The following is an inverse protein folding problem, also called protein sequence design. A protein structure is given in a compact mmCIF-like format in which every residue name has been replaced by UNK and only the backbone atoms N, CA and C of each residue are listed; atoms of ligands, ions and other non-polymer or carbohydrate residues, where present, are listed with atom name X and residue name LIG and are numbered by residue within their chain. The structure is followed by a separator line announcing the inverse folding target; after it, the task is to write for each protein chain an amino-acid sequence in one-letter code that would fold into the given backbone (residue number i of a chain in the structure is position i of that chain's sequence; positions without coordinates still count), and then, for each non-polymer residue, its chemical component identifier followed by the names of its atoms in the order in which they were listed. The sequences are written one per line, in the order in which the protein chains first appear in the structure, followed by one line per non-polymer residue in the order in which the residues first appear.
data_IF_808107847113
#
_entry.id   IF_808107847113
#
_cell.length_a   1.000
_cell.length_b   1.000
_cell.length_c   1.000
_cell.angle_alpha   90.00
_cell.angle_beta   90.00
_cell.angle_gamma   90.00
#
_symmetry.space_group_name_H-M   'P 1'
#
loop_
_entity.id
_entity.type
_entity.pdbx_description
1 polymer ?
#
# COMPACT_ATOMS: atom_id res chain seq x y z
N UNK A 1 39.09 -11.53 -18.21
CA UNK A 1 38.03 -13.06 -18.61
C UNK A 1 38.73 -14.39 -18.39
N UNK A 2 38.44 -15.22 -17.36
CA UNK A 2 39.17 -17.05 -17.19
C UNK A 2 38.48 -17.32 -19.17
N UNK A 3 39.46 -18.06 -19.23
CA UNK A 3 39.59 -19.11 -20.83
C UNK A 3 38.69 -20.30 -20.61
N UNK A 4 38.37 -20.60 -21.35
CA UNK A 4 37.81 -21.97 -22.07
C UNK A 4 38.56 -22.82 -21.22
N UNK A 5 39.60 -22.97 -21.44
CA UNK A 5 40.86 -24.20 -20.60
C UNK A 5 40.52 -23.72 -18.95
N UNK A 6 40.47 -22.52 -18.84
CA UNK A 6 40.94 -22.25 -17.34
C UNK A 6 39.38 -22.73 -17.03
N UNK A 7 38.12 -22.57 -17.10
CA UNK A 7 37.08 -23.02 -17.40
C UNK A 7 36.94 -25.12 -17.32
N UNK A 8 37.31 -24.92 -18.20
CA UNK A 8 37.33 -26.79 -18.28
C UNK A 8 37.93 -27.10 -17.16
N UNK A 9 39.05 -26.89 -16.78
CA UNK A 9 39.76 -27.70 -15.72
C UNK A 9 39.32 -27.20 -14.46
N UNK A 10 38.68 -25.81 -13.90
CA UNK A 10 38.35 -25.74 -12.80
C UNK A 10 37.73 -27.01 -12.04
N UNK A 11 37.84 -26.95 -10.38
CA UNK A 11 36.93 -28.09 -10.01
C UNK A 11 35.32 -27.88 -10.12
N UNK A 12 34.41 -29.06 -10.04
CA UNK A 12 33.18 -28.75 -10.21
C UNK A 12 32.67 -27.51 -8.54
N UNK A 13 31.17 -27.30 -9.15
CA UNK A 13 30.22 -26.34 -8.30
C UNK A 13 31.00 -26.94 -6.62
N UNK A 14 30.60 -26.22 -5.64
CA UNK A 14 30.86 -26.59 -3.92
C UNK A 14 29.38 -26.59 -3.56
N UNK A 15 28.56 -27.60 -3.83
CA UNK A 15 27.46 -28.47 -3.53
C UNK A 15 27.26 -28.40 -1.69
N UNK A 16 27.98 -28.80 -1.18
CA UNK A 16 27.89 -28.37 0.41
C UNK A 16 27.85 -27.41 0.99
N UNK A 17 27.94 -26.25 0.34
CA UNK A 17 27.44 -24.95 0.29
C UNK A 17 26.43 -24.10 0.10
N UNK A 18 25.94 -24.99 -1.39
CA UNK A 18 24.96 -24.45 -2.11
C UNK A 18 24.09 -25.39 -2.81
N UNK A 19 22.73 -25.23 -2.63
CA UNK A 19 21.99 -25.80 -3.01
C UNK A 19 22.01 -26.50 -4.29
N UNK A 20 21.76 -27.92 -5.01
CA UNK A 20 21.87 -28.05 -6.13
C UNK A 20 20.85 -28.14 -6.74
N UNK A 21 20.36 -27.58 -7.73
CA UNK A 21 19.14 -27.61 -8.64
C UNK A 21 18.84 -28.60 -9.51
N UNK A 22 18.05 -28.55 -9.84
CA UNK A 22 17.13 -29.93 -11.31
C UNK A 22 17.51 -30.09 -12.27
N UNK A 23 18.15 -28.60 -12.69
CA UNK A 23 19.26 -28.51 -14.07
C UNK A 23 20.08 -27.60 -13.79
N UNK A 24 21.10 -27.56 -13.30
CA UNK A 24 22.63 -27.31 -13.22
C UNK A 24 23.56 -27.24 -14.33
N UNK A 25 23.09 -26.17 -14.98
CA UNK A 25 23.78 -25.91 -16.43
C UNK A 25 25.33 -25.15 -16.01
N UNK A 26 26.07 -25.60 -14.70
CA UNK A 26 27.30 -25.69 -14.35
C UNK A 26 28.28 -26.52 -14.99
N UNK A 27 28.13 -27.41 -15.47
CA UNK A 27 29.65 -28.67 -16.34
C UNK A 27 28.66 -28.29 -17.56
N UNK A 28 28.11 -27.33 -18.05
CA UNK A 28 27.95 -27.27 -19.53
C UNK A 28 28.25 -25.61 -20.80
N UNK A 29 29.06 -26.12 -21.47
CA UNK A 29 29.49 -24.96 -22.02
C UNK A 29 28.07 -24.10 -22.64
N UNK A 30 28.68 -22.94 -23.08
CA UNK A 30 27.50 -22.00 -23.96
C UNK A 30 27.00 -23.19 -25.03
N UNK A 31 25.74 -22.90 -24.77
CA UNK A 31 24.93 -24.22 -25.76
C UNK A 31 23.69 -23.78 -26.50
N UNK A 32 23.99 -22.31 -27.11
CA UNK A 32 23.05 -21.54 -27.67
C UNK A 32 21.99 -21.86 -28.99
N UNK A 33 22.65 -23.41 -29.71
CA UNK A 33 22.17 -23.70 -30.75
C UNK A 33 21.92 -25.13 -30.10
N UNK A 34 21.20 -25.57 -28.69
CA UNK A 34 21.24 -27.26 -28.18
C UNK A 34 20.04 -27.20 -28.16
N UNK A 35 18.76 -27.92 -28.04
CA UNK A 35 17.73 -27.69 -28.12
C UNK A 35 17.58 -28.70 -25.94
N UNK A 36 17.75 -27.35 -25.36
CA UNK A 36 17.88 -28.14 -23.46
C UNK A 36 16.25 -27.78 -23.39
N UNK A 37 15.76 -28.74 -22.09
CA UNK A 37 14.58 -28.18 -21.05
C UNK A 37 14.53 -26.83 -20.32
N UNK A 38 14.25 -25.70 -21.31
CA UNK A 38 13.86 -24.79 -20.17
C UNK A 38 13.55 -24.48 -19.10
N UNK A 39 13.82 -23.89 -18.06
CA UNK A 39 13.22 -23.55 -16.75
C UNK A 39 12.45 -23.05 -16.74
N UNK A 40 11.28 -22.99 -16.15
CA UNK A 40 11.01 -24.51 -15.05
C UNK A 40 10.18 -24.93 -16.21
N UNK A 41 10.46 -26.46 -16.02
CA UNK A 41 9.64 -27.47 -16.96
C UNK A 41 8.43 -27.69 -16.91
N UNK A 42 7.77 -26.75 -15.36
CA UNK A 42 6.01 -26.73 -15.21
C UNK A 42 5.99 -25.54 -15.69
N UNK A 43 4.42 -25.47 -16.61
CA UNK A 43 4.73 -24.18 -17.10
C UNK A 43 3.41 -23.01 -15.59
N UNK A 44 3.41 -24.39 -14.77
CA UNK A 44 2.21 -24.04 -13.30
C UNK A 44 3.72 -23.58 -12.25
N UNK A 45 4.46 -24.00 -12.43
CA UNK A 45 5.93 -23.55 -11.54
C UNK A 45 6.81 -22.11 -12.22
N UNK A 46 7.40 -21.38 -10.72
CA UNK A 46 8.27 -20.45 -11.31
C UNK A 46 9.39 -20.92 -10.48
N UNK A 47 10.67 -20.03 -11.50
CA UNK A 47 12.10 -19.81 -10.82
C UNK A 47 11.85 -19.01 -9.90
N UNK A 48 12.18 -19.68 -8.69
CA UNK A 48 12.27 -19.03 -7.23
C UNK A 48 13.30 -17.63 -7.56
N UNK A 49 14.51 -18.29 -7.89
CA UNK A 49 15.47 -16.97 -7.60
C UNK A 49 16.55 -17.26 -8.80
N UNK A 50 16.93 -15.55 -9.37
CA UNK A 50 18.04 -15.66 -10.63
C UNK A 50 18.80 -14.65 -9.78
N UNK A 51 20.42 -15.13 -9.85
CA UNK A 51 21.05 -13.98 -9.44
C UNK A 51 22.13 -13.29 -10.74
N UNK A 52 21.97 -12.52 -11.36
CA UNK A 52 22.84 -12.08 -12.58
C UNK A 52 24.23 -11.67 -12.25
N UNK A 53 25.35 -12.18 -12.96
CA UNK A 53 26.16 -11.89 -12.11
C UNK A 53 26.97 -12.53 -11.17
N UNK A 54 26.08 -13.79 -10.34
CA UNK A 54 25.98 -14.44 -9.26
C UNK A 54 27.23 -15.51 -9.38
N UNK A 55 28.07 -15.94 -8.52
CA UNK A 55 28.84 -16.45 -8.22
C UNK A 55 28.98 -17.92 -7.21
N UNK A 56 27.63 -17.73 -7.13
CA UNK A 56 27.33 -18.84 -5.85
C UNK A 56 27.54 -17.76 -4.63
N UNK A 57 27.06 -18.11 -3.06
CA UNK A 57 27.93 -17.39 -2.03
C UNK A 57 29.00 -17.32 -1.57
N UNK A 58 29.72 -16.56 -1.64
CA UNK A 58 30.88 -16.36 -1.26
C UNK A 58 31.03 -14.53 0.19
N UNK A 59 31.60 -15.63 0.73
CA UNK A 59 31.96 -14.82 2.26
C UNK A 59 33.51 -14.33 2.49
N UNK A 60 33.76 -13.23 2.38
CA UNK A 60 35.08 -12.46 2.70
C UNK A 60 35.36 -11.80 3.59
N UNK A 61 36.21 -11.02 3.98
CA UNK A 61 35.95 -10.19 5.29
C UNK A 61 35.85 -9.05 5.50
N UNK A 62 35.86 -8.47 3.91
CA UNK A 62 34.98 -7.48 3.79
C UNK A 62 33.26 -7.47 3.86
N UNK A 63 32.97 -8.64 3.96
CA UNK A 63 31.34 -9.14 3.82
C UNK A 63 31.10 -10.39 2.86
N UNK A 64 29.31 -10.61 2.62
CA UNK A 64 29.02 -11.50 2.20
C UNK A 64 28.24 -10.96 0.45
N UNK A 65 28.23 -12.10 -0.15
CA UNK A 65 27.49 -11.58 -1.75
C UNK A 65 27.25 -13.50 -2.50
N UNK A 66 26.23 -12.81 -2.81
CA UNK A 66 25.66 -13.77 -3.92
C UNK A 66 24.66 -15.29 -2.75
N UNK A 67 24.30 -15.98 -3.28
CA UNK A 67 23.42 -16.62 -2.76
C UNK A 67 23.58 -18.44 -2.99
N UNK A 68 23.30 -19.40 -1.77
CA UNK A 68 23.47 -20.13 -1.74
C UNK A 68 22.01 -21.18 -2.54
N UNK A 69 20.96 -20.92 -3.02
CA UNK A 69 19.60 -21.40 -3.54
C UNK A 69 19.38 -20.76 -4.65
N UNK A 70 20.14 -20.10 -5.78
CA UNK A 70 19.66 -19.45 -7.17
C UNK A 70 20.12 -20.38 -7.87
N UNK A 71 19.84 -19.63 -9.22
CA UNK A 71 20.43 -20.00 -10.23
C UNK A 71 21.51 -18.43 -10.84
N UNK A 72 22.68 -18.78 -11.32
CA UNK A 72 23.34 -17.68 -11.48
C UNK A 72 23.79 -17.82 -12.74
N UNK A 73 23.28 -16.35 -13.41
CA UNK A 73 23.38 -15.83 -14.82
C UNK A 73 24.86 -15.16 -14.82
N UNK A 74 25.83 -15.95 -16.04
CA UNK A 74 27.37 -15.72 -15.91
C UNK A 74 27.52 -15.59 -17.27
N UNK A 75 28.92 -15.16 -17.50
CA UNK A 75 30.42 -15.35 -18.50
C UNK A 75 29.83 -16.83 -18.47
N UNK A 76 30.07 -17.60 -20.18
CA UNK A 76 30.19 -18.83 -20.07
C UNK A 76 32.07 -19.47 -19.55
N UNK A 77 32.32 -18.89 -19.40
CA UNK A 77 33.94 -19.51 -19.01
C UNK A 77 34.07 -18.89 -17.16
N UNK A 78 33.73 -17.98 -16.62
CA UNK A 78 33.42 -17.61 -15.24
C UNK A 78 33.15 -18.58 -14.71
N UNK A 79 34.43 -18.24 -13.51
CA UNK A 79 34.76 -19.24 -12.38
C UNK A 79 34.61 -18.32 -11.35
N UNK A 80 34.23 -19.03 -10.19
CA UNK A 80 34.14 -18.26 -8.57
C UNK A 80 35.41 -17.40 -8.63
N UNK A 81 35.45 -15.99 -8.63
CA UNK A 81 36.27 -15.10 -8.74
C UNK A 81 37.06 -14.83 -7.22
N UNK A 82 36.57 -15.17 -6.12
CA UNK A 82 37.44 -15.12 -4.46
C UNK A 82 36.75 -16.02 -3.24
N UNK A 83 37.16 -15.69 -2.54
CA UNK A 83 36.64 -16.50 -1.32
C UNK A 83 37.15 -18.12 -1.32
N UNK A 84 36.61 -18.78 -0.17
CA UNK A 84 36.53 -20.70 -0.41
C UNK A 84 36.93 -21.08 -1.46
N UNK A 85 36.12 -20.56 -2.63
CA UNK A 85 35.49 -21.54 -3.75
C UNK A 85 35.85 -20.87 -4.87
N UNK A 86 37.28 -20.06 -4.75
CA UNK A 86 37.73 -19.30 -5.72
C UNK A 86 38.44 -20.58 -6.93
N UNK A 87 38.31 -20.18 -8.05
CA UNK A 87 38.54 -21.20 -8.97
C UNK A 87 37.78 -22.46 -9.51
N UNK A 88 36.38 -22.61 -8.68
CA UNK A 88 35.62 -23.45 -9.12
C UNK A 88 35.00 -22.99 -9.91
N UNK A 89 33.69 -23.94 -10.80
CA UNK A 89 32.74 -23.82 -11.93
C UNK A 89 31.85 -23.27 -10.64
N UNK A 90 31.24 -22.39 -11.03
CA UNK A 90 29.58 -21.41 -10.47
C UNK A 90 28.65 -22.11 -10.43
N UNK A 91 28.03 -22.27 -9.29
CA UNK A 91 27.14 -23.01 -8.52
C UNK A 91 25.85 -22.88 -9.56
N UNK A 92 24.79 -23.85 -10.10
CA UNK A 92 23.85 -23.42 -11.12
C UNK A 92 24.13 -22.77 -11.93
N UNK A 93 25.01 -22.36 -12.66
CA UNK A 93 25.26 -21.48 -13.32
C UNK A 93 24.47 -21.76 -14.83
N UNK A 94 23.74 -20.58 -15.06
CA UNK A 94 23.53 -20.54 -16.82
C UNK A 94 24.22 -19.89 -17.78
N UNK A 95 25.26 -20.01 -18.35
CA UNK A 95 25.97 -19.18 -19.42
C UNK A 95 25.05 -18.60 -20.33
N UNK A 96 25.85 -17.16 -20.41
CA UNK A 96 25.60 -16.05 -21.83
C UNK A 96 26.77 -16.23 -21.92
N UNK A 97 27.23 -15.54 -23.85
CA UNK A 97 27.83 -15.31 -24.46
C UNK A 97 29.07 -14.37 -23.92
N UNK A 98 28.33 -13.19 -23.01
CA UNK A 98 29.48 -12.24 -23.39
C UNK A 98 28.67 -11.46 -21.68
N UNK A 99 29.68 -10.73 -20.89
CA UNK A 99 28.76 -9.60 -20.70
C UNK A 99 28.21 -8.34 -21.23
N UNK A 100 28.21 -8.56 -22.55
CA UNK A 100 27.50 -7.27 -23.49
C UNK A 100 26.35 -8.02 -24.48
N UNK A 101 26.10 -9.47 -24.51
CA UNK A 101 25.40 -10.31 -25.03
C UNK A 101 24.64 -11.42 -23.66
N UNK A 102 23.95 -10.88 -22.97
CA UNK A 102 22.75 -11.53 -22.18
C UNK A 102 22.00 -12.56 -22.87
N UNK A 103 21.64 -13.58 -23.42
CA UNK A 103 20.41 -14.30 -23.99
C UNK A 103 20.40 -15.31 -23.16
N UNK A 104 19.38 -15.66 -22.38
CA UNK A 104 18.99 -17.12 -21.30
C UNK A 104 18.24 -17.55 -22.17
N UNK A 105 17.42 -17.33 -23.35
CA UNK A 105 16.38 -17.53 -23.88
C UNK A 105 16.28 -19.19 -24.20
N UNK A 106 17.50 -19.73 -24.57
CA UNK A 106 17.54 -21.52 -24.58
C UNK A 106 17.86 -21.65 -23.54
N UNK A 107 17.52 -21.45 -22.31
CA UNK A 107 17.15 -21.95 -20.76
C UNK A 107 16.34 -21.53 -19.82
N UNK A 108 15.45 -20.08 -19.81
CA UNK A 108 14.85 -20.12 -19.55
C UNK A 108 13.54 -19.49 -19.80
N UNK A 109 12.50 -20.17 -19.66
CA UNK A 109 11.57 -19.53 -19.89
C UNK A 109 10.86 -18.01 -19.99
N UNK A 110 9.77 -17.72 -20.91
CA UNK A 110 9.34 -16.05 -20.38
C UNK A 110 8.79 -15.82 -19.03
N UNK A 111 8.45 -14.67 -19.33
CA UNK A 111 7.69 -14.57 -17.98
C UNK A 111 7.39 -15.30 -16.88
N UNK A 112 8.70 -16.04 -16.15
CA UNK A 112 8.49 -17.62 -15.30
C UNK A 112 9.24 -17.20 -14.04
N UNK A 113 9.90 -15.97 -13.43
CA UNK A 113 10.82 -15.91 -12.98
C UNK A 113 10.15 -14.98 -11.35
N UNK A 114 10.33 -15.15 -10.35
CA UNK A 114 9.98 -14.53 -9.15
C UNK A 114 10.72 -13.52 -8.52
N UNK A 115 12.37 -13.42 -8.38
CA UNK A 115 13.05 -12.74 -7.90
C UNK A 115 13.87 -12.55 -8.97
N UNK A 116 14.57 -11.61 -9.28
CA UNK A 116 15.61 -11.65 -9.69
C UNK A 116 16.87 -10.45 -9.09
N UNK A 117 17.86 -10.84 -8.57
CA UNK A 117 18.60 -10.01 -7.89
C UNK A 117 20.01 -9.74 -9.05
N UNK A 118 21.18 -8.62 -8.92
CA UNK A 118 22.00 -8.14 -9.65
C UNK A 118 22.56 -7.08 -8.72
N UNK A 119 24.16 -7.68 -9.36
CA UNK A 119 24.83 -7.11 -8.10
C UNK A 119 26.91 -6.79 -9.06
N UNK A 120 27.20 -5.54 -9.07
CA UNK A 120 28.58 -5.25 -8.77
C UNK A 120 28.66 -4.90 -10.44
N UNK A 121 28.13 -5.59 -11.50
CA UNK A 121 28.31 -5.62 -12.69
C UNK A 121 27.60 -4.61 -13.75
N UNK A 122 27.53 -4.29 -14.90
CA UNK A 122 27.03 -3.19 -15.67
C UNK A 122 25.51 -4.29 -16.01
N UNK A 123 24.87 -3.57 -15.86
CA UNK A 123 23.23 -3.43 -16.36
C UNK A 123 22.90 -2.86 -17.89
N UNK A 124 23.77 -3.23 -19.19
CA UNK A 124 23.62 -2.71 -20.16
C UNK A 124 22.44 -2.99 -20.57
N UNK A 125 21.97 -2.79 -22.00
CA UNK A 125 20.85 -3.31 -22.65
C UNK A 125 20.20 -4.73 -22.73
N UNK A 126 21.14 -5.01 -22.89
CA UNK A 126 21.03 -7.08 -23.28
C UNK A 126 20.51 -7.71 -22.16
N UNK A 127 21.36 -7.39 -20.68
CA UNK A 127 20.73 -7.56 -19.78
C UNK A 127 19.36 -7.54 -19.33
N UNK A 128 19.36 -6.05 -19.24
CA UNK A 128 17.73 -5.51 -19.13
C UNK A 128 16.84 -6.06 -19.93
N UNK A 129 17.63 -6.47 -21.03
CA UNK A 129 15.96 -6.70 -21.82
C UNK A 129 16.07 -8.27 -21.58
N UNK A 130 16.90 -9.31 -21.53
CA UNK A 130 16.73 -10.78 -21.18
C UNK A 130 16.13 -10.76 -19.15
N UNK A 131 16.27 -9.72 -18.25
CA UNK A 131 15.90 -9.29 -17.31
C UNK A 131 14.30 -9.40 -17.20
N UNK A 132 13.92 -8.13 -17.96
CA UNK A 132 12.46 -7.86 -18.57
C UNK A 132 11.70 -9.12 -19.28
N UNK A 133 12.15 -9.74 -19.93
CA UNK A 133 11.61 -11.08 -21.09
C UNK A 133 11.46 -12.21 -19.61
N UNK A 134 12.25 -12.26 -18.73
CA UNK A 134 11.89 -13.78 -17.78
C UNK A 134 11.54 -13.26 -16.49
N UNK A 135 11.03 -11.79 -16.05
CA UNK A 135 10.46 -11.49 -15.33
C UNK A 135 9.02 -11.53 -14.82
N UNK A 136 8.52 -12.21 -14.12
CA UNK A 136 7.15 -12.82 -14.20
C UNK A 136 6.24 -11.10 -13.70
N UNK A 137 5.41 -10.67 -14.44
CA UNK A 137 5.00 -9.76 -14.27
C UNK A 137 3.25 -9.39 -12.92
N UNK A 138 3.12 -10.80 -12.45
CA UNK A 138 2.15 -10.72 -11.36
C UNK A 138 2.65 -10.83 -10.17
N UNK A 139 3.98 -11.61 -10.26
CA UNK A 139 4.75 -12.27 -8.81
C UNK A 139 6.13 -11.90 -8.34
N UNK A 140 6.34 -11.49 -10.05
CA UNK A 140 8.01 -10.86 -9.72
C UNK A 140 8.82 -9.96 -8.96
N UNK A 141 9.65 -9.89 -8.98
CA UNK A 141 10.39 -8.86 -8.14
C UNK A 141 11.94 -8.60 -8.94
N UNK A 142 12.23 -7.45 -8.57
CA UNK A 142 13.92 -7.13 -8.92
C UNK A 142 14.63 -6.38 -8.36
N UNK A 143 15.34 -6.82 -7.57
CA UNK A 143 16.50 -6.02 -6.54
C UNK A 143 17.84 -6.11 -6.50
N UNK A 144 18.60 -4.92 -7.04
CA UNK A 144 19.57 -4.57 -7.37
C UNK A 144 20.56 -4.13 -6.52
N UNK A 145 21.90 -3.92 -6.31
CA UNK A 145 22.59 -3.93 -4.76
C UNK A 145 24.04 -2.90 -5.46
N UNK A 146 23.90 -1.96 -4.50
CA UNK A 146 25.56 -1.25 -5.27
C UNK A 146 25.46 -0.60 -6.51
N UNK A 147 24.62 0.06 -7.18
CA UNK A 147 24.26 0.51 -8.48
C UNK A 147 23.93 2.17 -7.79
N UNK A 148 24.38 3.38 -8.66
CA UNK A 148 24.32 4.59 -8.45
C UNK A 148 22.77 4.87 -9.06
N UNK A 149 21.60 5.96 -8.50
CA UNK A 149 20.60 5.94 -8.69
C UNK A 149 20.57 6.58 -10.25
N UNK A 150 21.01 7.53 -10.80
CA UNK A 150 21.13 8.42 -11.93
C UNK A 150 21.83 6.85 -13.05
N UNK A 151 22.44 6.28 -13.02
CA UNK A 151 23.32 5.48 -13.64
C UNK A 151 22.44 5.26 -15.13
N UNK A 152 23.39 4.96 -16.25
CA UNK A 152 22.85 4.13 -16.99
C UNK A 152 22.33 2.76 -16.76
N UNK A 153 22.67 2.06 -16.20
CA UNK A 153 22.83 1.01 -15.86
C UNK A 153 21.29 0.48 -15.08
N UNK A 154 20.96 1.82 -14.05
CA UNK A 154 19.87 1.58 -13.62
C UNK A 154 18.61 1.95 -14.55
N UNK A 155 18.86 3.00 -15.45
CA UNK A 155 17.98 3.51 -16.16
C UNK A 155 17.58 2.46 -17.83
N UNK A 156 18.18 1.80 -17.59
CA UNK A 156 18.59 0.27 -18.86
C UNK A 156 17.43 -0.07 -18.13
N UNK A 157 17.69 -0.92 -17.36
CA UNK A 157 16.83 -1.74 -15.94
C UNK A 157 15.26 -1.25 -16.23
N UNK A 158 14.77 0.06 -15.81
CA UNK A 158 14.03 0.66 -15.36
C UNK A 158 13.20 0.81 -16.69
N UNK A 159 13.85 1.13 -18.05
CA UNK A 159 12.87 1.06 -19.66
C UNK A 159 12.51 -0.28 -19.99
N UNK A 160 12.99 -1.42 -19.30
CA UNK A 160 12.50 -2.93 -19.33
C UNK A 160 11.49 -3.01 -18.11
N UNK A 161 11.63 -3.48 -16.93
CA UNK A 161 10.63 -3.03 -15.74
C UNK A 161 9.40 -2.52 -16.25
N UNK A 162 9.37 -1.23 -16.77
CA UNK A 162 7.96 -0.41 -16.65
C UNK A 162 7.18 -1.06 -17.61
N UNK A 163 8.07 -1.77 -18.92
CA UNK A 163 7.14 -2.53 -19.44
C UNK A 163 6.11 -3.95 -18.91
N UNK A 164 6.63 -3.92 -18.06
CA UNK A 164 6.29 -5.39 -17.32
C UNK A 164 5.36 -4.77 -16.28
N UNK A 165 4.77 -3.37 -15.73
CA UNK A 165 4.51 -2.84 -14.49
C UNK A 165 5.38 -2.98 -13.37
N UNK A 166 6.58 -3.27 -13.13
CA UNK A 166 7.71 -3.47 -12.30
C UNK A 166 7.94 -1.91 -11.64
N UNK A 167 7.50 -1.44 -10.68
CA UNK A 167 7.51 0.15 -10.18
C UNK A 167 8.46 0.00 -8.59
N UNK A 168 9.35 0.60 -9.19
CA UNK A 168 10.37 1.47 -7.65
C UNK A 168 9.90 1.32 -6.70
N UNK A 169 10.43 0.80 -5.46
CA UNK A 169 9.61 1.08 -3.91
C UNK A 169 11.23 1.15 -3.45
N UNK A 170 11.27 2.58 -3.00
CA UNK A 170 12.41 2.80 -1.97
C UNK A 170 12.54 2.15 -0.72
N UNK A 171 11.09 2.58 0.10
CA UNK A 171 11.22 1.95 1.38
C UNK A 171 10.90 0.01 1.38
N UNK A 172 11.31 -0.31 0.57
CA UNK A 172 11.46 -1.77 0.23
C UNK A 172 11.84 -2.68 1.25
N UNK A 173 11.51 -3.66 2.48
CA UNK A 173 11.98 -4.15 3.66
C UNK A 173 12.38 -5.03 2.75
N UNK A 174 13.65 -5.58 2.61
CA UNK A 174 14.45 -6.99 2.09
C UNK A 174 13.69 -8.35 2.48
N UNK A 175 13.30 -9.40 2.12
CA UNK A 175 13.14 -10.56 2.99
C UNK A 175 14.21 -10.91 3.68
N UNK A 176 14.39 -11.60 4.83
CA UNK A 176 15.42 -12.28 5.19
C UNK A 176 16.71 -12.85 4.57
N UNK A 177 16.02 -13.89 3.66
CA UNK A 177 17.16 -14.21 2.65
C UNK A 177 18.17 -13.28 1.59
N UNK A 178 17.50 -12.02 1.62
CA UNK A 178 18.39 -11.03 1.16
C UNK A 178 19.17 -10.25 2.01
N UNK A 179 18.64 -10.16 3.34
CA UNK A 179 19.73 -10.01 4.17
C UNK A 179 21.41 -10.10 4.36
N UNK A 180 21.44 -11.12 4.28
CA UNK A 180 22.83 -11.77 4.41
C UNK A 180 23.82 -11.02 3.45
N UNK A 181 23.05 -10.46 2.57
CA UNK A 181 23.75 -9.74 1.97
C UNK A 181 24.40 -8.54 2.19
N UNK A 182 25.95 -8.47 2.46
CA UNK A 182 26.47 -7.25 3.45
C UNK A 182 27.90 -6.12 2.31
N UNK A 183 27.79 -6.85 1.60
CA UNK A 183 28.89 -5.99 0.81
C UNK A 183 27.98 -5.22 0.26
N UNK A 184 27.23 -4.60 0.21
CA UNK A 184 26.32 -3.32 -0.29
C UNK A 184 25.68 -2.95 0.72
N UNK A 185 25.74 -1.49 0.84
CA UNK A 185 25.10 -0.77 2.32
C UNK A 185 23.61 -0.04 1.42
N UNK A 186 23.61 -0.48 0.00
CA UNK A 186 22.08 0.28 -0.53
C UNK A 186 22.06 -0.64 -1.67
N UNK A 187 20.20 -1.05 -1.59
CA UNK A 187 19.24 -1.50 -2.86
C UNK A 187 18.57 -0.39 -3.29
N UNK A 188 18.11 -1.07 -4.26
CA UNK A 188 17.28 -0.73 -5.17
C UNK A 188 15.81 -1.95 -5.35
N UNK A 189 14.64 -1.53 -5.53
CA UNK A 189 13.65 -2.66 -5.61
C UNK A 189 12.16 -2.39 -6.58
N UNK A 190 12.46 -3.45 -7.20
CA UNK A 190 11.02 -3.11 -8.19
C UNK A 190 9.83 -4.22 -7.80
N UNK A 191 9.12 -3.89 -8.03
CA UNK A 191 8.12 -4.63 -7.04
C UNK A 191 6.62 -4.66 -8.59
N UNK A 192 6.19 -5.95 -8.56
CA UNK A 192 4.58 -6.05 -9.09
C UNK A 192 3.72 -4.89 -8.61
N UNK A 193 2.89 -4.71 -9.33
CA UNK A 193 1.66 -4.04 -8.33
C UNK A 193 0.77 -4.44 -7.63
N UNK A 194 0.57 -5.99 -7.35
CA UNK A 194 0.41 -6.43 -6.35
C UNK A 194 1.25 -6.14 -4.72
N UNK A 195 2.17 -6.01 -4.75
CA UNK A 195 3.44 -6.28 -3.78
C UNK A 195 3.49 -4.59 -3.14
N UNK A 196 3.54 -3.86 -4.52
CA UNK A 196 3.20 -2.48 -4.84
C UNK A 196 1.92 -1.70 -3.45
N UNK A 197 0.58 -2.45 -3.77
CA UNK A 197 -0.20 -2.62 -3.12
C UNK A 197 -0.15 -2.79 -1.90
N UNK A 198 0.43 -3.76 -1.37
CA UNK A 198 0.57 -4.12 0.00
C UNK A 198 1.47 -2.99 0.58
N UNK A 199 2.75 -2.42 -0.10
CA UNK A 199 3.09 -1.81 0.69
C UNK A 199 2.74 -0.13 0.96
N UNK A 200 1.78 -0.17 -0.12
CA UNK A 200 1.19 0.86 0.02
C UNK A 200 0.13 1.61 1.60
N UNK A 201 -0.57 0.31 1.42
CA UNK A 201 -1.54 -0.70 2.48
C UNK A 201 -1.01 -0.78 4.02
N UNK A 202 0.44 -1.37 3.62
CA UNK A 202 1.26 -1.15 4.80
C UNK A 202 1.88 0.11 5.25
N UNK A 203 2.60 1.24 4.70
CA UNK A 203 2.48 2.48 5.40
C UNK A 203 1.31 3.12 5.85
N UNK A 204 0.20 3.02 5.10
CA UNK A 204 -1.42 3.70 5.69
C UNK A 204 -1.40 2.95 6.86
N UNK A 205 -1.21 1.87 7.40
CA UNK A 205 -1.46 1.34 8.56
C UNK A 205 -0.81 1.35 9.60
N UNK A 206 0.80 1.52 9.39
CA UNK A 206 1.91 1.67 10.28
C UNK A 206 1.93 3.22 10.37
N UNK A 207 0.82 4.10 9.56
CA UNK A 207 0.91 5.84 9.43
C UNK A 207 2.29 6.14 9.22
N UNK A 208 2.68 6.00 8.20
CA UNK A 208 4.09 6.33 7.17
C UNK A 208 3.42 6.91 6.05
N UNK A 209 2.98 8.22 6.51
CA UNK A 209 1.76 9.12 5.69
C UNK A 209 2.82 9.39 4.38
N UNK A 210 4.23 9.74 4.64
CA UNK A 210 4.64 10.72 4.02
C UNK A 210 4.63 9.51 2.52
N UNK A 211 5.57 8.58 2.86
CA UNK A 211 5.96 7.33 2.17
C UNK A 211 4.78 7.17 1.15
N UNK A 212 3.58 6.84 1.80
CA UNK A 212 2.05 6.88 1.36
C UNK A 212 2.33 7.71 0.30
N UNK A 213 2.08 8.99 0.48
CA UNK A 213 1.79 9.72 -0.38
C UNK A 213 2.96 10.07 -1.82
N UNK A 214 4.57 10.00 -1.34
CA UNK A 214 5.57 9.60 -2.30
C UNK A 214 4.79 8.23 -3.23
N UNK A 215 4.71 6.94 -2.64
CA UNK A 215 4.03 6.19 -3.67
C UNK A 215 3.26 6.26 -4.43
N UNK A 216 1.84 7.02 -3.85
CA UNK A 216 0.46 6.92 -4.34
C UNK A 216 0.86 8.02 -6.02
N UNK A 217 1.77 9.07 -5.95
CA UNK A 217 2.26 9.93 -6.62
C UNK A 217 2.81 9.09 -8.09
N UNK A 218 3.96 8.28 -7.50
CA UNK A 218 4.61 7.51 -8.39
C UNK A 218 3.65 6.48 -8.88
N UNK A 219 2.87 5.88 -8.55
CA UNK A 219 1.39 4.99 -9.04
C UNK A 219 0.40 5.76 -10.31
N UNK A 220 0.22 7.18 -9.52
CA UNK A 220 -0.54 8.03 -10.21
C UNK A 220 0.27 7.97 -11.79
N UNK A 221 1.48 9.08 -11.76
CA UNK A 221 2.37 9.51 -12.39
C UNK A 221 2.43 8.18 -13.71
N UNK A 222 3.02 7.14 -13.14
CA UNK A 222 3.26 5.74 -14.02
C UNK A 222 2.33 5.28 -14.64
N UNK A 223 0.80 5.74 -14.82
CA UNK A 223 -0.38 5.19 -14.74
C UNK A 223 -1.14 3.94 -14.46
N UNK A 224 -0.66 3.44 -13.31
CA UNK A 224 -0.96 2.51 -11.70
C UNK A 224 -1.67 3.17 -10.97
N UNK A 225 -3.00 3.67 -11.69
CA UNK A 225 -4.13 4.64 -10.13
C UNK A 225 -4.87 3.61 -9.88
N UNK A 226 -5.03 2.09 -10.37
CA UNK A 226 -6.01 1.35 -9.67
C UNK A 226 -5.61 1.23 -8.58
N UNK A 227 -3.95 0.81 -8.09
CA UNK A 227 -3.03 0.32 -7.28
C UNK A 227 -3.67 1.08 -5.78
N UNK A 228 -4.46 2.07 -6.34
CA UNK A 228 -4.50 3.26 -5.33
C UNK A 228 -6.09 2.83 -4.66
N UNK A 229 -6.89 3.05 -5.87
CA UNK A 229 -8.20 2.50 -5.82
C UNK A 229 -8.27 0.80 -5.11
N UNK A 230 -7.70 0.29 -5.21
CA UNK A 230 -7.90 -1.13 -4.36
C UNK A 230 -7.08 -0.82 -3.31
N UNK A 231 -6.38 -0.50 -2.76
CA UNK A 231 -5.58 -0.07 -1.27
C UNK A 231 -6.65 0.46 -0.33
N UNK A 232 -7.46 1.61 -1.57
CA UNK A 232 -8.63 2.29 -0.52
C UNK A 232 -9.77 1.48 -0.26
N UNK A 233 -9.84 0.41 -1.72
CA UNK A 233 -11.09 -0.54 -1.46
C UNK A 233 -10.85 -1.68 0.14
N UNK A 234 -9.63 -1.53 0.00
CA UNK A 234 -9.16 -2.54 1.16
C UNK A 234 -8.86 -2.07 2.62
N UNK A 235 -8.81 -0.88 3.02
CA UNK A 235 -8.94 0.03 3.67
C UNK A 235 -10.15 0.02 3.96
N UNK A 236 -11.34 0.72 3.11
CA UNK A 236 -12.53 1.02 3.40
C UNK A 236 -13.27 -0.65 4.14
N UNK A 237 -13.03 -1.70 3.34
CA UNK A 237 -13.74 -3.56 3.94
C UNK A 237 -13.07 -3.52 5.47
N UNK A 238 -12.02 -3.16 5.51
CA UNK A 238 -11.18 -3.47 6.67
C UNK A 238 -11.47 -2.77 7.89
N UNK A 239 -12.31 -1.28 7.06
CA UNK A 239 -12.44 0.01 8.56
C UNK A 239 -11.66 0.56 9.12
N UNK A 240 -10.58 0.48 8.61
CA UNK A 240 -9.18 1.05 9.05
C UNK A 240 -9.25 2.52 8.68
N UNK A 241 -9.30 3.20 10.29
CA UNK A 241 -9.36 4.45 10.71
C UNK A 241 -8.28 5.44 9.62
N UNK A 242 -6.88 4.82 9.74
CA UNK A 242 -5.57 5.48 9.18
C UNK A 242 -6.06 5.88 7.53
N UNK A 243 -7.16 5.60 6.99
CA UNK A 243 -7.72 6.40 5.69
C UNK A 243 -8.04 7.80 5.88
N UNK A 244 -8.34 8.09 6.70
CA UNK A 244 -8.67 9.53 6.90
C UNK A 244 -7.42 10.10 7.02
N UNK A 245 -6.69 10.15 7.58
CA UNK A 245 -5.12 10.77 7.92
C UNK A 245 -4.05 10.42 6.45
N UNK A 246 -4.14 9.55 5.99
CA UNK A 246 -3.97 9.31 4.56
C UNK A 246 -4.15 10.03 3.34
N UNK A 247 -5.71 10.27 3.45
CA UNK A 247 -6.44 10.98 2.81
C UNK A 247 -6.16 12.70 3.19
N UNK A 248 -6.42 13.12 4.33
CA UNK A 248 -5.77 14.34 4.67
C UNK A 248 -4.41 15.15 4.12
N UNK A 249 -3.65 13.95 4.32
CA UNK A 249 -2.05 14.22 3.81
C UNK A 249 -2.04 14.41 2.35
N UNK A 250 -2.78 13.65 1.70
CA UNK A 250 -3.09 13.55 0.03
C UNK A 250 -3.72 15.35 -0.24
N UNK A 251 -4.65 15.61 0.34
CA UNK A 251 -5.46 16.64 -0.05
C UNK A 251 -4.36 18.12 0.31
N UNK A 252 -3.94 17.71 1.44
CA UNK A 252 -2.84 19.31 1.93
C UNK A 252 -1.43 18.93 1.35
N UNK A 253 -1.31 18.15 0.44
CA UNK A 253 -0.17 18.08 -0.29
C UNK A 253 -0.82 18.84 -1.57
N UNK A 254 0.32 18.74 -2.94
CA UNK A 254 0.39 19.33 -3.79
C UNK A 254 -0.49 17.90 -4.87
N UNK A 255 -1.23 16.72 -4.21
CA UNK A 255 -1.67 15.57 -4.80
C UNK A 255 -3.31 15.84 -4.36
N UNK A 256 -4.10 16.80 -4.49
CA UNK A 256 -5.44 16.88 -3.91
C UNK A 256 -5.85 16.10 -5.30
N UNK A 257 -5.51 15.92 -6.61
CA UNK A 257 -6.50 14.93 -7.52
C UNK A 257 -5.97 13.36 -7.51
N UNK A 258 -5.89 13.10 -6.48
CA UNK A 258 -5.55 11.52 -6.20
C UNK A 258 -6.43 11.43 -5.01
N UNK A 259 -7.49 12.15 -4.53
CA UNK A 259 -8.53 12.03 -3.60
C UNK A 259 -9.89 11.89 -4.69
N UNK A 260 -9.56 13.23 -5.60
CA UNK A 260 -10.61 13.18 -6.56
C UNK A 260 -11.20 11.80 -7.65
N UNK A 261 -9.95 11.51 -7.91
CA UNK A 261 -9.56 10.18 -8.46
C UNK A 261 -10.03 9.03 -8.19
N UNK A 262 -9.58 9.09 -7.14
CA UNK A 262 -9.12 6.99 -6.31
C UNK A 262 -10.31 6.63 -5.00
N UNK A 263 -10.50 7.64 -4.47
CA UNK A 263 -11.36 7.99 -2.99
C UNK A 263 -12.99 8.18 -3.53
N UNK A 264 -13.52 7.27 -2.62
CA UNK A 264 -15.39 7.86 -2.66
C UNK A 264 -15.92 9.33 -2.45
N UNK A 265 -16.42 9.79 -3.36
CA UNK A 265 -16.96 11.30 -3.09
C UNK A 265 -16.88 11.75 -1.69
N UNK A 266 -17.49 10.79 -0.84
CA UNK A 266 -17.57 11.38 0.37
C UNK A 266 -16.40 11.74 1.10
N UNK A 267 -15.14 11.46 0.70
CA UNK A 267 -13.73 12.21 0.93
C UNK A 267 -13.61 13.26 0.98
N UNK A 268 -14.01 13.54 -1.13
CA UNK A 268 -14.11 15.17 -1.25
C UNK A 268 -14.68 16.07 -0.96
N UNK A 269 -16.33 15.71 -0.25
CA UNK A 269 -17.07 16.49 0.11
C UNK A 269 -16.82 16.86 1.77
N UNK A 270 -15.70 15.90 2.20
CA UNK A 270 -15.17 16.43 3.88
C UNK A 270 -14.45 17.51 3.96
N UNK A 271 -13.77 17.08 2.90
CA UNK A 271 -11.70 17.62 2.69
C UNK A 271 -12.30 19.19 2.13
N UNK A 272 -12.97 19.28 1.21
CA UNK A 272 -13.23 20.78 0.33
C UNK A 272 -14.48 21.38 1.64
N UNK A 273 -14.84 20.83 2.51
CA UNK A 273 -15.43 21.23 3.50
C UNK A 273 -16.94 22.21 2.84
N UNK A 274 -17.21 21.04 1.76
CA UNK A 274 -18.73 21.09 1.03
C UNK A 274 -19.66 21.15 2.11
N UNK A 275 -20.96 21.56 1.68
CA UNK A 275 -22.25 20.99 2.60
C UNK A 275 -22.82 19.77 2.29
N UNK A 276 -22.99 19.01 3.27
CA UNK A 276 -23.69 17.75 3.65
C UNK A 276 -24.91 17.58 3.96
N UNK A 277 -25.74 16.46 4.35
CA UNK A 277 -26.72 16.10 5.32
C UNK A 277 -26.26 14.30 5.38
N UNK A 278 -26.44 14.57 7.31
CA UNK A 278 -25.77 13.25 7.90
C UNK A 278 -27.05 12.64 8.13
N UNK A 279 -27.21 11.44 7.42
CA UNK A 279 -28.36 10.93 7.85
C UNK A 279 -28.31 9.31 8.30
N UNK A 280 -29.38 8.78 9.29
CA UNK A 280 -29.19 7.78 9.57
C UNK A 280 -29.50 6.43 8.72
N UNK A 281 -28.58 5.59 8.87
CA UNK A 281 -29.25 4.34 7.79
C UNK A 281 -30.59 3.69 8.21
N UNK A 282 -30.30 3.74 9.78
CA UNK A 282 -31.73 2.72 10.18
C UNK A 282 -33.21 3.25 9.84
N UNK A 283 -33.29 4.82 9.75
CA UNK A 283 -34.48 5.23 10.61
C UNK A 283 -34.35 6.51 9.14
N UNK A 284 -33.56 6.39 8.31
CA UNK A 284 -33.46 7.60 6.89
C UNK A 284 -34.09 8.72 7.75
N UNK A 285 -33.23 9.53 8.55
CA UNK A 285 -33.41 10.70 10.06
C UNK A 285 -32.37 11.72 9.58
N UNK A 286 -31.95 13.04 9.11
CA UNK A 286 -31.10 13.61 8.93
C UNK A 286 -31.03 14.36 10.31
N UNK A 287 -29.71 14.53 10.29
CA UNK A 287 -29.30 15.66 11.63
C UNK A 287 -29.56 16.63 11.72
N UNK A 288 -30.30 17.71 12.44
CA UNK A 288 -30.30 18.96 12.99
C UNK A 288 -30.26 19.32 14.23
N UNK A 289 -30.32 20.72 14.47
CA UNK A 289 -30.27 20.93 15.78
C UNK A 289 -31.72 21.65 15.74
N UNK A 290 -31.90 21.86 17.08
CA UNK A 290 -33.06 22.49 17.79
C UNK A 290 -33.20 23.95 17.43
N UNK A 291 -34.56 24.50 17.56
CA UNK A 291 -34.74 25.85 17.23
C UNK A 291 -34.90 26.50 18.36
N UNK A 292 -34.57 25.90 19.34
CA UNK A 292 -34.57 26.61 20.82
C UNK A 292 -33.20 26.61 21.31
N UNK A 293 -32.89 27.23 22.07
CA UNK A 293 -31.34 27.38 23.46
C UNK A 293 -32.05 26.43 24.34
N UNK A 294 -31.30 25.97 24.94
CA UNK A 294 -31.37 25.63 26.95
C UNK A 294 -30.58 26.97 27.70
N UNK A 295 -30.65 26.84 28.80
CA UNK A 295 -29.89 27.81 29.76
C UNK A 295 -28.95 28.25 29.63
N UNK A 296 -27.60 27.38 28.83
CA UNK A 296 -26.40 27.54 28.81
C UNK A 296 -26.17 27.67 26.62
N UNK A 297 -27.26 28.29 26.34
CA UNK A 297 -27.29 28.86 24.91
C UNK A 297 -26.98 27.67 24.02
N UNK A 298 -27.08 25.88 24.19
CA UNK A 298 -26.76 25.06 23.64
C UNK A 298 -28.31 24.61 22.90
N UNK A 299 -28.01 23.98 21.93
CA UNK A 299 -29.12 23.60 21.10
C UNK A 299 -29.32 22.06 20.92
N UNK A 300 -30.51 21.07 21.13
CA UNK A 300 -30.49 20.02 21.50
C UNK A 300 -30.03 19.66 19.83
N UNK A 301 -29.81 18.63 19.82
CA UNK A 301 -29.23 17.44 18.56
C UNK A 301 -30.35 16.40 18.17
N UNK A 302 -31.02 16.43 16.89
CA UNK A 302 -32.24 15.57 16.94
C UNK A 302 -32.15 14.80 15.30
N UNK A 303 -32.39 13.77 15.08
CA UNK A 303 -32.86 13.32 13.66
C UNK A 303 -34.26 13.72 13.39
N UNK A 304 -34.30 14.64 11.91
CA UNK A 304 -35.83 15.27 11.65
C UNK A 304 -36.30 14.14 10.72
N UNK A 305 -37.37 13.70 10.92
CA UNK A 305 -38.13 13.19 9.80
C UNK A 305 -38.73 13.44 9.04
N UNK A 306 -38.46 14.70 8.57
CA UNK A 306 -39.35 15.27 7.47
C UNK A 306 -38.55 15.70 6.63
N UNK A 307 -37.64 16.57 7.20
CA UNK A 307 -36.58 17.83 6.40
C UNK A 307 -35.35 16.94 6.41
N UNK A 308 -34.88 17.31 4.85
CA UNK A 308 -33.61 16.80 4.39
C UNK A 308 -32.99 17.48 3.67
N UNK A 309 -33.14 18.54 3.45
CA UNK A 309 -33.07 19.80 2.33
C UNK A 309 -33.11 21.38 2.50
N UNK A 310 -33.52 21.49 4.30
CA UNK A 310 -33.41 22.92 4.36
C UNK A 310 -32.24 23.26 5.48
N UNK A 311 -31.49 24.51 5.41
CA UNK A 311 -30.43 25.05 5.52
C UNK A 311 -30.22 23.96 7.25
N UNK A 312 -31.32 23.61 8.12
CA UNK A 312 -31.12 23.41 9.57
C UNK A 312 -30.72 21.76 9.81
N UNK A 313 -30.77 21.10 8.17
CA UNK A 313 -29.93 19.76 8.25
C UNK A 313 -28.63 19.57 7.38
N UNK A 314 -27.83 20.95 7.58
CA UNK A 314 -26.59 21.33 6.85
C UNK A 314 -25.52 21.16 7.28
N UNK A 315 -24.94 20.26 7.11
CA UNK A 315 -23.56 20.47 8.12
C UNK A 315 -22.27 20.37 7.46
N UNK A 316 -21.11 20.67 7.89
CA UNK A 316 -19.92 20.70 7.08
C UNK A 316 -18.80 20.20 8.58
N UNK A 317 -18.19 19.34 7.66
CA UNK A 317 -16.88 18.70 8.25
C UNK A 317 -15.19 19.70 8.20
N UNK A 318 -14.80 19.54 9.20
CA UNK A 318 -13.42 20.40 9.64
C UNK A 318 -12.50 19.41 10.43
N UNK A 319 -11.25 18.63 9.32
CA UNK A 319 -10.56 18.57 9.94
C UNK A 319 -9.80 18.96 10.68
N UNK A 320 -9.53 18.18 11.88
CA UNK A 320 -8.22 18.62 12.43
C UNK A 320 -7.51 17.42 12.88
N UNK A 321 -5.70 17.65 12.06
CA UNK A 321 -4.73 16.97 12.63
C UNK A 321 -4.08 17.21 13.57
N UNK A 322 -3.94 15.84 14.91
CA UNK A 322 -3.41 15.71 15.87
C UNK A 322 -2.47 14.99 16.17
N UNK A 323 -1.17 14.54 16.30
CA UNK A 323 -0.84 13.05 16.69
C UNK A 323 -0.91 12.19 15.82
N UNK A 324 -0.37 12.67 14.60
CA UNK A 324 -0.35 11.73 13.30
C UNK A 324 -1.70 11.08 13.22
N UNK A 325 -2.74 11.64 13.54
CA UNK A 325 -4.11 11.83 13.29
C UNK A 325 -5.08 12.67 12.62
N UNK A 326 -6.26 12.11 12.34
CA UNK A 326 -7.13 13.37 11.87
C UNK A 326 -8.32 13.13 12.61
N UNK A 327 -9.04 13.83 13.47
CA UNK A 327 -9.99 14.13 14.15
C UNK A 327 -11.17 15.03 13.33
N UNK A 328 -12.05 15.11 13.59
CA UNK A 328 -13.29 15.64 12.53
C UNK A 328 -14.47 17.05 13.98
N UNK A 329 -14.44 18.23 13.76
CA UNK A 329 -15.40 18.85 14.14
C UNK A 329 -16.14 19.04 13.07
N UNK A 330 -17.81 18.70 13.74
CA UNK A 330 -18.47 18.88 12.85
C UNK A 330 -20.10 20.11 13.21
N UNK A 331 -19.79 20.82 12.35
CA UNK A 331 -20.68 22.37 12.57
C UNK A 331 -21.86 22.40 11.76
N UNK A 332 -22.97 22.57 12.26
CA UNK A 332 -24.30 23.14 11.59
C UNK A 332 -24.01 24.27 11.27
N UNK A 333 -24.83 24.32 9.89
CA UNK A 333 -24.57 25.96 8.84
C UNK A 333 -25.65 26.85 9.20
N UNK A 334 -26.78 25.99 9.50
CA UNK A 334 -28.13 27.41 10.31
C UNK A 334 -27.37 28.23 11.19
N UNK A 335 -27.01 27.40 12.73
CA UNK A 335 -26.97 28.05 13.37
C UNK A 335 -24.96 28.14 13.78
N UNK A 336 -24.87 27.93 13.03
CA UNK A 336 -22.68 28.04 13.17
C UNK A 336 -22.37 27.58 14.58
N UNK A 337 -22.76 26.08 15.13
CA UNK A 337 -22.57 25.52 16.01
C UNK A 337 -21.71 23.80 16.05
N UNK A 338 -21.59 23.66 16.48
CA UNK A 338 -20.21 22.72 17.07
C UNK A 338 -21.12 21.65 17.56
N UNK A 339 -21.28 20.21 16.83
CA UNK A 339 -22.05 18.95 17.72
C UNK A 339 -20.84 18.54 18.50
N UNK A 340 -21.57 18.75 19.60
CA UNK A 340 -20.89 17.75 21.17
C UNK A 340 -21.58 16.40 21.68
N UNK A 341 -20.79 16.21 22.33
CA UNK A 341 -21.61 14.95 23.79
C UNK A 341 -21.79 15.76 24.95
N UNK A 342 -22.70 15.64 25.31
CA UNK A 342 -22.84 16.36 27.04
C UNK A 342 -22.02 15.47 28.07
N UNK A 343 -21.46 16.14 29.22
CA UNK A 343 -20.67 15.63 30.50
C UNK A 343 -21.29 14.70 31.27
N UNK A 344 -22.96 14.92 30.67
CA UNK A 344 -23.59 13.97 31.95
C UNK A 344 -24.02 13.17 30.76
N UNK A 345 -24.02 12.07 31.65
CA UNK A 345 -24.88 10.46 30.90
C UNK A 345 -26.46 10.74 31.39
N UNK A 346 -27.39 9.87 30.80
CA UNK A 346 -28.41 9.44 31.48
C UNK A 346 -28.82 7.88 31.95
N UNK A 347 -29.22 7.54 32.84
CA UNK A 347 -29.49 6.16 33.26
C UNK A 347 -29.20 5.20 32.98
N UNK A 348 -28.53 5.03 31.51
CA UNK A 348 -28.39 3.63 30.61
C UNK A 348 -26.33 4.11 30.42
N UNK A 349 -26.28 5.03 30.67
CA UNK A 349 -25.00 5.78 30.37
C UNK A 349 -25.02 6.80 29.06
N UNK A 350 -25.92 6.74 28.36
CA UNK A 350 -25.91 7.45 27.36
C UNK A 350 -25.72 8.86 27.12
N UNK A 351 -25.13 9.53 26.53
CA UNK A 351 -24.84 11.15 26.43
C UNK A 351 -25.78 11.59 25.60
N UNK A 352 -26.42 12.88 25.77
CA UNK A 352 -27.28 13.37 25.15
C UNK A 352 -26.27 14.19 24.07
N UNK A 353 -26.59 14.27 22.60
CA UNK A 353 -25.93 15.09 22.11
C UNK A 353 -26.20 16.61 21.60
N UNK A 354 -25.65 17.75 21.33
CA UNK A 354 -25.48 18.87 21.65
C UNK A 354 -25.59 19.98 20.32
N UNK A 355 -25.68 20.88 20.28
CA UNK A 355 -24.87 22.16 19.53
C UNK A 355 -24.49 23.14 20.27
N UNK A 356 -22.93 23.79 19.66
CA UNK A 356 -22.53 24.78 21.29
C UNK A 356 -21.23 25.55 20.11
N UNK A 357 -21.30 26.96 20.71
CA UNK A 357 -19.96 27.66 19.81
C UNK A 357 -18.54 27.41 19.79
N UNK A 358 -18.53 27.03 21.31
CA UNK A 358 -17.43 26.74 22.22
C UNK A 358 -16.69 25.60 21.91
N UNK A 359 -16.17 25.00 20.66
CA UNK A 359 -15.27 24.02 20.38
C UNK A 359 -14.48 23.48 20.54
N UNK A 360 -13.48 24.62 22.23
CA UNK A 360 -12.19 23.63 22.47
C UNK A 360 -12.14 22.41 23.33
N UNK A 361 -12.71 22.01 23.37
CA UNK A 361 -12.56 20.21 24.64
C UNK A 361 -13.28 19.44 23.43
N UNK A 362 -12.40 17.89 23.77
CA UNK A 362 -12.18 17.10 22.80
C UNK A 362 -13.54 16.21 22.30
N UNK A 363 -14.42 17.01 23.25
CA UNK A 363 -16.08 16.42 23.06
C UNK A 363 -17.04 17.01 21.95
N UNK A 364 -15.67 17.60 21.53
CA UNK A 364 -16.54 18.41 20.09
C UNK A 364 -16.10 17.83 18.84
N UNK A 365 -14.86 16.65 19.27
CA UNK A 365 -14.00 15.79 18.56
C UNK A 365 -14.85 14.51 17.71
N UNK A 366 -14.64 14.52 16.74
CA UNK A 366 -15.04 13.32 16.16
C UNK A 366 -14.38 12.45 15.08
N UNK A 367 -14.28 10.75 15.40
CA UNK A 367 -13.85 9.92 14.64
C UNK A 367 -14.71 9.31 13.53
N UNK A 368 -14.36 9.07 12.19
CA UNK A 368 -15.05 8.77 11.20
C UNK A 368 -14.45 7.12 11.05
N UNK A 369 -15.47 6.00 11.15
CA UNK A 369 -15.13 4.45 10.44
C UNK A 369 -15.91 4.39 9.66
N UNK A 370 -15.09 3.88 8.29
CA UNK A 370 -15.98 3.67 6.71
C UNK A 370 -16.13 2.22 7.24
N UNK A 371 -17.66 2.14 6.42
CA UNK A 371 -17.71 0.79 6.99
C UNK A 371 -18.79 0.71 5.31
N UNK A 372 -18.24 -0.20 4.49
CA UNK A 372 -18.81 -0.55 3.43
C UNK A 372 -19.72 -1.96 3.68
N UNK A 373 -21.29 -1.66 3.48
CA UNK A 373 -22.11 -2.37 3.72
C UNK A 373 -22.65 -2.98 2.25
N UNK A 374 -22.96 -3.62 1.65
CA UNK A 374 -23.60 -3.85 0.19
C UNK A 374 -23.63 -2.85 -0.79
N UNK A 375 -22.34 -2.67 -1.01
CA UNK A 375 -21.48 -1.99 -1.85
C UNK A 375 -22.28 -0.55 -1.46
N UNK A 376 -22.76 -0.07 0.02
CA UNK A 376 -22.84 1.61 0.07
C UNK A 376 -21.88 1.84 1.26
N UNK A 377 -21.42 3.09 1.33
CA UNK A 377 -20.37 3.60 2.45
C UNK A 377 -21.47 3.97 3.05
N UNK A 378 -20.70 3.82 4.50
CA UNK A 378 -21.56 4.79 5.89
C UNK A 378 -20.60 4.51 6.58
N UNK A 379 -20.76 5.46 7.70
CA UNK A 379 -20.09 5.90 8.90
C UNK A 379 -20.64 5.36 10.47
N UNK A 380 -19.77 5.09 11.08
CA UNK A 380 -19.86 5.41 12.35
C UNK A 380 -19.12 6.68 13.06
N UNK A 381 -19.92 7.50 14.07
CA UNK A 381 -19.37 9.05 13.52
C UNK A 381 -19.13 8.67 15.44
N UNK A 382 -18.15 8.61 16.18
CA UNK A 382 -17.69 8.09 17.30
C UNK A 382 -17.20 9.73 17.70
N UNK A 383 -17.45 9.73 18.82
CA UNK A 383 -17.46 10.87 19.67
C UNK A 383 -15.61 10.47 20.42
N UNK A 384 -14.69 11.55 20.46
CA UNK A 384 -12.96 11.21 20.36
C UNK A 384 -13.12 11.36 22.31
N UNK A 385 -13.74 11.95 22.44
CA UNK A 385 -13.83 11.89 24.56
C UNK A 385 -14.25 10.69 25.08
N UNK A 386 -15.34 10.50 24.42
CA UNK A 386 -16.03 9.70 25.37
C UNK A 386 -16.06 8.27 24.67
N UNK A 387 -15.77 7.82 23.40
CA UNK A 387 -15.17 6.55 22.48
C UNK A 387 -17.31 6.02 22.60
N UNK A 388 -17.87 7.39 22.34
CA UNK A 388 -19.38 6.47 22.26
C UNK A 388 -19.82 7.01 21.10
N UNK A 389 -20.39 6.05 19.86
CA UNK A 389 -21.05 6.79 18.79
C UNK A 389 -22.23 7.27 18.82
N UNK A 390 -22.57 7.83 17.82
CA UNK A 390 -23.98 8.47 17.13
C UNK A 390 -25.12 7.67 17.49
N UNK A 391 -26.15 8.07 18.11
CA UNK A 391 -27.20 6.76 17.76
C UNK A 391 -28.38 7.67 17.93
N UNK A 392 -29.70 7.53 16.88
CA UNK A 392 -30.99 8.00 17.29
C UNK A 392 -31.98 7.09 18.73
N UNK A 393 -32.77 8.31 19.67
CA UNK A 393 -33.52 7.18 20.71
C UNK A 393 -34.75 6.23 19.68
N UNK A 394 -35.03 5.30 20.71
CA UNK A 394 -35.84 4.69 20.48
C UNK A 394 -37.41 5.27 19.91
N UNK A 395 -37.57 5.57 20.80
CA UNK A 395 -39.03 7.03 20.67
C UNK A 395 -39.11 7.89 19.81
N UNK A 396 -40.11 8.13 19.26
CA UNK A 396 -40.55 9.62 18.58
C UNK A 396 -40.88 10.28 19.09
N UNK A 397 -40.36 11.91 19.01
CA UNK A 397 -41.69 12.19 19.61
C UNK A 397 -42.91 12.91 18.88
N UNK A 398 -43.76 14.23 19.07
CA UNK A 398 -45.17 14.03 18.11
C UNK A 398 -44.84 14.60 17.22
N UNK A 399 -44.06 14.65 16.29
CA UNK A 399 -43.58 14.97 15.04
C UNK A 399 -42.94 13.77 14.60
N UNK A 400 -42.37 12.58 15.45
CA UNK A 400 -41.81 11.69 14.43
C UNK A 400 -40.13 11.76 14.69
N UNK A 401 -39.87 12.87 15.63
CA UNK A 401 -38.44 13.07 15.20
C UNK A 401 -37.42 12.44 16.76
N UNK A 402 -36.39 12.00 16.84
CA UNK A 402 -35.59 11.12 17.63
C UNK A 402 -34.83 12.21 17.89
N UNK A 403 -34.10 12.27 19.39
CA UNK A 403 -33.27 12.80 19.92
C UNK A 403 -31.87 11.78 19.66
N UNK A 404 -30.66 12.80 19.63
CA UNK A 404 -29.36 12.52 19.27
C UNK A 404 -28.84 11.97 20.77
N UNK A 405 -27.92 10.91 20.54
CA UNK A 405 -27.38 10.75 21.54
C UNK A 405 -26.18 9.87 21.31
N UNK A 406 -24.92 10.11 22.18
CA UNK A 406 -23.83 9.15 21.73
C UNK A 406 -24.06 7.75 23.03
N UNK A 407 -24.08 6.85 21.98
CA UNK A 407 -24.64 5.37 22.98
C UNK A 407 -23.32 4.61 23.89
N UNK A 408 -23.46 4.27 24.94
CA UNK A 408 -22.97 4.04 25.95
C UNK A 408 -22.61 2.44 25.65
N UNK A 409 -21.72 1.63 24.41
CA UNK A 409 -21.65 0.37 24.04
C UNK A 409 -21.03 0.72 22.72
N UNK A 410 -20.43 -0.70 22.45
CA UNK A 410 -19.86 -0.92 21.24
C UNK A 410 -20.68 -0.51 19.66
N UNK A 411 -20.71 0.48 18.89
CA UNK A 411 -21.28 0.84 17.82
C UNK A 411 -21.03 -0.21 16.46
N UNK A 412 -19.39 -0.83 17.07
CA UNK A 412 -18.65 -1.15 15.65
C UNK A 412 -19.57 -2.81 15.09
N UNK A 413 -20.04 -3.34 16.03
CA UNK A 413 -21.10 -4.94 16.11
C UNK A 413 -22.26 -4.53 14.46
N UNK A 414 -22.88 -3.66 15.05
CA UNK A 414 -24.26 -3.11 14.15
C UNK A 414 -24.16 -2.00 13.36
N UNK A 415 -23.45 -1.71 12.11
CA UNK A 415 -23.51 -0.79 11.85
C UNK A 415 -24.54 -0.29 10.78
N UNK A 416 -25.30 -1.39 10.47
CA UNK A 416 -26.90 -1.36 10.00
C UNK A 416 -27.47 -0.18 10.89
N UNK A 417 -27.58 -0.42 12.30
CA UNK A 417 -28.13 0.63 13.38
C UNK A 417 -27.52 1.73 13.22
N UNK A 418 -26.04 1.62 13.81
CA UNK A 418 -25.35 2.75 13.97
C UNK A 418 -25.03 3.66 12.72
N UNK A 419 -25.37 3.30 12.02
CA UNK A 419 -24.41 4.27 10.63
C UNK A 419 -25.26 5.25 9.96
N UNK A 420 -24.25 5.49 9.45
CA UNK A 420 -24.97 7.16 9.19
C UNK A 420 -24.36 7.38 7.46
N UNK A 421 -25.45 7.78 6.66
CA UNK A 421 -24.82 8.30 5.00
C UNK A 421 -24.30 9.50 5.74
N UNK A 422 -23.21 10.03 4.85
CA UNK A 422 -22.44 11.56 4.11
C UNK A 422 -22.95 11.81 2.92
N UNK A 423 -23.84 12.53 2.67
CA UNK A 423 -24.26 13.12 1.08
C UNK A 423 -24.35 14.50 1.14
N UNK A 424 -23.68 14.46 -0.34
CA UNK A 424 -23.43 16.25 -0.78
C UNK A 424 -25.19 16.58 -0.59
N UNK A 425 -24.68 17.76 0.22
CA UNK A 425 -26.10 18.45 0.18
C UNK A 425 -26.34 18.96 -1.80
N UNK A 426 -27.93 19.25 -2.31
CA UNK A 426 -28.24 19.08 -3.36
C UNK A 426 -29.68 20.12 -3.02
N UNK A 427 -29.06 21.54 -3.97
CA UNK A 427 -30.57 21.67 -4.24
C UNK A 427 -31.88 21.40 -4.82
N UNK A 428 -32.66 21.35 -4.34
CA UNK A 428 -33.67 21.02 -5.68
C UNK A 428 -34.16 21.30 -6.49
#
# INVERSE_FOLDING_TARGET
MPSFSVWKYALPPNYDRNVNKIYPYSEVPFLGEYNLVKIPVSPYKFVDHIDYWGEGRIEVTAGCSGFTNCYNINHVHQVVSNGPDANRKIPNRIPVISFTNCDTSSYIEDNSVELITVMGAPINTSCAEDIGRIINNDVGKVVVFGFEEDSANIKNLESELTKKALVYCEDFSLPSKLLDLTLFDSHRAYLNLTDMSDCLYKNIVEKKYENAVSKSKLLHDSNNGSVISDTVSKLLKERQQNIWSYAYKLWNSNEKSLITNYFPQQFQAIFNGDYVTIVNKRNNLAIKLDANTDSYNDRLAWGDSQDKTSNRVIWKFIPIWQNNSVTFKIINIEHGMYLKLDVNTDNIGDRKAWGDNNSNEERFEWILVPVMINYELIFLIINKRYNQGLKLDANVDEYGDRILWGHNGSVSHDPNYFGWYIMYWRTN
#
